data_IF_796096904417
#
_entry.id   IF_796096904417
#
_cell.length_a   1.000
_cell.length_b   1.000
_cell.length_c   1.000
_cell.angle_alpha   90.00
_cell.angle_beta   90.00
_cell.angle_gamma   90.00
#
_symmetry.space_group_name_H-M   'P 1'
#
loop_
_entity.id
_entity.type
_entity.pdbx_description
1 polymer ?
#
# COMPACT_ATOMS: atom_id res chain seq x y z
N UNK A 1 19.75 -17.96 15.42
CA UNK A 1 20.29 -17.43 13.98
C UNK A 1 20.49 -16.17 13.91
N UNK A 2 21.17 -15.80 13.27
CA UNK A 2 21.59 -13.88 13.70
C UNK A 2 20.69 -13.15 12.67
N UNK A 3 20.40 -12.40 12.79
CA UNK A 3 19.21 -11.52 12.55
C UNK A 3 19.91 -10.81 11.52
N UNK A 4 20.12 -10.86 10.14
CA UNK A 4 20.77 -10.26 9.14
C UNK A 4 19.75 -8.99 9.02
N UNK A 5 19.13 -8.42 9.32
CA UNK A 5 18.47 -6.87 8.77
C UNK A 5 17.96 -6.15 10.07
N UNK A 6 17.70 -5.10 10.15
CA UNK A 6 17.28 -4.03 11.88
C UNK A 6 16.22 -4.44 12.01
N UNK A 7 16.04 -4.40 12.83
CA UNK A 7 14.17 -5.01 13.33
C UNK A 7 12.93 -3.84 12.98
N UNK A 8 13.31 -2.54 12.82
CA UNK A 8 12.49 -1.12 11.84
C UNK A 8 11.66 -2.22 10.85
N UNK A 9 12.61 -3.02 9.81
CA UNK A 9 12.13 -3.28 8.25
C UNK A 9 10.84 -4.34 8.88
N UNK A 10 11.11 -5.11 10.02
CA UNK A 10 9.89 -5.83 10.62
C UNK A 10 8.74 -5.28 10.83
N UNK A 11 9.11 -4.29 11.31
CA UNK A 11 8.11 -3.58 12.39
C UNK A 11 7.46 -2.42 11.26
N UNK A 12 8.24 -1.92 10.39
CA UNK A 12 7.33 -1.34 9.10
C UNK A 12 6.64 -2.70 8.33
N UNK A 13 6.90 -3.47 7.91
CA UNK A 13 6.28 -4.40 7.42
C UNK A 13 5.13 -4.89 7.97
N UNK A 14 4.91 -5.27 9.11
CA UNK A 14 3.60 -5.67 10.08
C UNK A 14 3.07 -4.62 10.32
N UNK A 15 3.35 -3.26 10.43
CA UNK A 15 2.80 -1.80 10.54
C UNK A 15 1.65 -1.55 9.33
N UNK A 16 2.68 -1.61 8.31
CA UNK A 16 1.41 -1.97 6.70
C UNK A 16 0.77 -2.70 6.30
N UNK A 17 1.06 -3.93 7.04
CA UNK A 17 0.53 -5.36 6.53
C UNK A 17 -1.21 -4.98 7.59
N UNK A 18 -0.98 -4.54 9.30
CA UNK A 18 -2.43 -4.05 9.58
C UNK A 18 -2.67 -3.39 9.48
N UNK A 19 -2.34 -1.68 8.91
CA UNK A 19 -2.93 -1.00 7.99
C UNK A 19 -3.85 -1.40 6.68
N UNK A 20 -2.87 -2.45 5.93
CA UNK A 20 -3.80 -2.69 4.62
C UNK A 20 -4.72 -3.54 5.24
N UNK A 21 -4.79 -4.03 6.03
CA UNK A 21 -5.67 -5.24 6.42
C UNK A 21 -6.86 -4.46 6.82
N UNK A 22 -6.95 -3.57 7.90
CA UNK A 22 -7.89 -2.48 8.05
C UNK A 22 -8.49 -1.64 6.94
N UNK A 23 -7.81 -0.97 6.53
CA UNK A 23 -8.70 -0.69 5.02
C UNK A 23 -8.86 -1.22 3.33
N UNK A 24 -8.39 -2.22 3.88
CA UNK A 24 -9.42 -3.63 2.36
C UNK A 24 -10.33 -3.72 3.75
N UNK A 25 -10.70 -4.01 5.00
CA UNK A 25 -11.54 -4.59 5.77
C UNK A 25 -12.78 -3.20 5.38
N UNK A 26 -12.35 -2.63 5.74
CA UNK A 26 -12.88 -0.83 5.88
C UNK A 26 -13.63 -0.74 4.76
N UNK A 27 -13.02 -0.85 3.04
CA UNK A 27 -13.66 -0.86 1.97
C UNK A 27 -14.31 -2.07 1.57
N UNK A 28 -14.31 -2.89 1.90
CA UNK A 28 -15.38 -4.38 1.65
C UNK A 28 -16.40 -3.97 2.61
N UNK A 29 -16.55 -3.85 3.97
CA UNK A 29 -17.62 -3.48 5.04
C UNK A 29 -18.47 -2.24 4.39
N UNK A 30 -17.87 -1.35 4.09
CA UNK A 30 -18.37 0.00 4.02
C UNK A 30 -17.75 0.31 3.13
N UNK A 31 -18.39 0.22 1.56
CA UNK A 31 -17.38 0.42 0.50
C UNK A 31 -18.10 2.16 0.01
N UNK A 32 -19.26 3.27 0.88
CA UNK A 32 -19.74 3.87 0.10
C UNK A 32 -19.00 5.13 1.13
N UNK A 33 -18.77 4.75 2.59
CA UNK A 33 -18.15 5.49 3.55
C UNK A 33 -16.89 6.99 2.96
N UNK A 34 -16.45 6.03 2.21
CA UNK A 34 -15.00 6.88 1.94
C UNK A 34 -15.12 8.05 0.46
N UNK A 35 -16.35 7.29 -0.37
CA UNK A 35 -16.83 8.26 -1.11
C UNK A 35 -17.81 9.64 -0.55
N UNK A 36 -18.45 9.01 0.55
CA UNK A 36 -19.55 10.30 1.45
C UNK A 36 -18.69 11.07 1.68
N UNK A 37 -16.83 11.10 2.90
CA UNK A 37 -16.61 11.65 3.09
C UNK A 37 -15.68 12.39 2.47
N UNK A 38 -15.16 11.89 1.09
CA UNK A 38 -14.64 12.97 0.13
C UNK A 38 -15.32 13.51 -0.82
N UNK A 39 -16.79 13.58 -0.53
CA UNK A 39 -18.00 14.36 -1.32
C UNK A 39 -18.13 13.54 -3.11
N UNK A 40 -17.57 12.69 -3.24
CA UNK A 40 -17.73 11.47 -4.23
C UNK A 40 -18.92 11.02 -4.85
N UNK A 41 -19.72 11.56 -5.64
CA UNK A 41 -20.44 10.61 -6.14
C UNK A 41 -20.77 9.21 -5.52
N UNK A 42 -21.84 8.85 -5.13
CA UNK A 42 -21.78 7.32 -4.83
C UNK A 42 -21.30 6.00 -6.18
N UNK A 43 -20.78 5.13 -5.37
CA UNK A 43 -20.79 3.58 -6.35
C UNK A 43 -21.87 3.67 -6.74
N UNK A 44 -21.92 3.07 -8.00
CA UNK A 44 -23.12 2.53 -8.74
C UNK A 44 -22.73 0.64 -8.68
N UNK A 45 -21.45 0.59 -8.65
CA UNK A 45 -20.99 -0.70 -9.03
C UNK A 45 -20.08 -1.13 -7.37
N UNK A 46 -20.36 -0.88 -6.08
CA UNK A 46 -19.32 -1.18 -5.47
C UNK A 46 -18.62 -2.38 -5.25
N UNK A 47 -18.89 -3.21 -5.68
CA UNK A 47 -18.18 -4.33 -5.92
C UNK A 47 -16.59 -4.31 -6.67
N UNK A 48 -16.53 -3.41 -7.85
CA UNK A 48 -15.61 -2.68 -8.11
C UNK A 48 -14.58 -1.94 -6.76
N UNK A 49 -14.98 -1.75 -6.38
CA UNK A 49 -14.34 -0.71 -5.04
C UNK A 49 -13.90 -1.87 -3.94
N UNK A 50 -14.62 -2.39 -3.80
CA UNK A 50 -14.82 -4.03 -2.44
C UNK A 50 -13.88 -5.06 -2.95
N UNK A 51 -13.75 -4.95 -4.42
CA UNK A 51 -12.62 -5.60 -5.07
C UNK A 51 -11.30 -5.22 -4.51
N UNK A 52 -11.02 -4.04 -5.11
CA UNK A 52 -9.67 -3.42 -4.79
C UNK A 52 -9.79 -3.51 -3.19
N UNK A 53 -10.73 -3.58 -2.35
CA UNK A 53 -10.05 -3.34 -0.77
C UNK A 53 -9.70 -4.85 -0.85
N UNK A 54 -10.21 -5.60 -1.11
CA UNK A 54 -9.47 -7.30 -0.83
C UNK A 54 -8.59 -7.59 -1.59
N UNK A 55 -7.80 -6.96 -2.76
CA UNK A 55 -6.37 -7.18 -3.28
C UNK A 55 -5.66 -6.25 -2.16
N UNK A 56 -5.84 -5.19 -1.98
CA UNK A 56 -5.75 -4.51 -0.44
C UNK A 56 -5.06 -4.99 0.15
N UNK A 57 -6.14 -5.91 1.29
CA UNK A 57 -6.01 -6.99 1.91
C UNK A 57 -4.85 -7.92 2.08
N UNK A 58 -5.05 -8.44 0.97
CA UNK A 58 -4.12 -9.94 0.61
C UNK A 58 -2.46 -9.36 0.76
N UNK A 59 -2.72 -7.98 -0.10
CA UNK A 59 -1.18 -7.12 0.16
C UNK A 59 -0.62 -7.01 1.19
N UNK A 60 -1.77 -6.46 2.51
CA UNK A 60 -1.33 -6.73 3.83
C UNK A 60 -1.04 -7.92 4.30
N UNK A 61 -1.52 -9.43 3.87
CA UNK A 61 -1.01 -10.57 4.64
C UNK A 61 0.27 -10.99 4.12
N UNK A 62 0.78 -10.43 2.59
CA UNK A 62 1.88 -10.45 1.70
C UNK A 62 3.04 -9.70 2.67
N UNK A 63 2.91 -8.57 3.34
CA UNK A 63 3.94 -7.63 4.07
C UNK A 63 3.89 -8.72 5.41
N UNK A 64 2.78 -8.63 6.20
CA UNK A 64 3.14 -9.58 7.34
C UNK A 64 4.01 -10.89 7.18
N UNK A 65 3.91 -11.80 5.77
CA UNK A 65 5.01 -12.72 6.00
C UNK A 65 6.45 -12.20 5.38
N UNK A 66 6.14 -11.30 4.38
CA UNK A 66 7.15 -10.33 4.15
C UNK A 66 8.42 -9.90 5.58
N UNK A 67 7.43 -9.73 6.53
CA UNK A 67 8.62 -9.01 7.92
C UNK A 67 9.56 -10.04 8.60
N UNK A 68 9.29 -11.37 8.41
CA UNK A 68 9.89 -12.34 8.80
C UNK A 68 10.92 -12.66 8.17
N UNK A 69 11.28 -12.33 7.09
CA UNK A 69 12.64 -11.92 6.09
C UNK A 69 12.51 -11.13 4.77
N UNK A 70 12.49 -9.65 5.51
CA UNK A 70 12.28 -8.53 4.68
C UNK A 70 13.01 -8.51 3.21
N UNK A 71 14.59 -9.06 3.55
CA UNK A 71 15.14 -9.39 2.06
C UNK A 71 15.20 -10.33 0.98
N UNK A 72 14.46 -11.33 1.87
CA UNK A 72 14.15 -12.43 1.04
C UNK A 72 13.28 -12.49 -0.01
N UNK A 73 11.90 -12.13 0.98
CA UNK A 73 10.77 -11.50 0.21
C UNK A 73 10.09 -10.17 -0.23
N UNK A 74 11.71 -9.38 -0.49
CA UNK A 74 11.59 -8.58 -1.10
C UNK A 74 10.85 -7.99 -2.28
N UNK A 75 10.36 -8.86 -3.48
CA UNK A 75 9.36 -9.11 -4.67
C UNK A 75 8.11 -8.14 -4.03
N UNK A 76 7.32 -9.03 -2.86
CA UNK A 76 6.09 -8.28 -2.48
C UNK A 76 6.40 -6.94 -2.01
N UNK A 77 7.46 -6.87 -1.53
CA UNK A 77 7.40 -5.15 -1.03
C UNK A 77 8.15 -4.32 -2.21
N UNK A 78 8.63 -5.26 -3.25
CA UNK A 78 8.32 -4.14 -4.65
C UNK A 78 7.19 -3.86 -5.23
N UNK A 79 6.61 -4.92 -5.40
CA UNK A 79 5.19 -4.92 -6.23
C UNK A 79 4.18 -3.84 -4.70
N UNK A 80 4.49 -4.00 -3.71
CA UNK A 80 3.40 -2.83 -2.89
C UNK A 80 4.48 -1.16 -2.97
N UNK A 81 5.32 -1.73 -3.24
CA UNK A 81 6.29 0.04 -3.25
C UNK A 81 5.44 0.43 -4.76
N UNK A 82 5.18 -0.57 -5.63
CA UNK A 82 4.86 0.42 -6.81
C UNK A 82 3.40 0.81 -6.76
N UNK A 83 2.69 -0.05 -6.11
CA UNK A 83 1.24 0.12 -5.83
C UNK A 83 1.40 1.23 -5.15
N UNK A 84 2.35 2.11 -4.64
CA UNK A 84 2.19 3.10 -3.12
C UNK A 84 2.72 4.71 -4.75
N UNK A 85 3.02 4.26 -5.76
CA UNK A 85 3.84 5.12 -6.26
C UNK A 85 2.78 5.06 -7.24
N UNK A 86 2.06 4.49 -7.84
CA UNK A 86 0.97 4.33 -9.11
C UNK A 86 -0.65 5.37 -7.80
N UNK A 87 -0.72 4.93 -6.78
CA UNK A 87 -1.78 5.38 -6.36
C UNK A 87 -1.68 7.47 -6.38
N UNK A 88 -0.72 7.98 -5.51
CA UNK A 88 -0.36 9.52 -5.55
C UNK A 88 -0.49 9.98 -7.30
N UNK A 89 0.24 8.99 -7.99
CA UNK A 89 0.24 9.26 -9.70
C UNK A 89 -1.31 9.17 -10.16
N UNK A 90 -1.81 8.56 -10.40
CA UNK A 90 -3.38 8.53 -10.84
C UNK A 90 -4.22 9.21 -9.98
N UNK A 91 -3.98 9.67 -8.52
CA UNK A 91 -4.62 10.81 -8.03
C UNK A 91 -4.15 12.55 -9.17
N UNK A 92 -3.23 12.48 -9.22
CA UNK A 92 -2.28 13.94 -9.94
C UNK A 92 -3.23 13.98 -11.18
N UNK A 93 -3.58 12.67 -12.12
CA UNK A 93 -3.81 12.59 -13.31
C UNK A 93 -5.32 13.00 -13.11
N UNK A 94 -6.10 12.10 -12.38
CA UNK A 94 -7.41 12.45 -12.05
C UNK A 94 -7.90 13.96 -11.95
N UNK A 95 -6.84 14.31 -10.54
CA UNK A 95 -7.50 15.81 -10.50
C UNK A 95 -7.24 16.99 -11.48
N UNK A 96 -5.46 16.93 -11.84
CA UNK A 96 -4.93 17.44 -12.60
C UNK A 96 -5.86 18.07 -13.63
N UNK A 97 -5.73 16.99 -14.24
CA UNK A 97 -5.85 16.43 -16.30
C UNK A 97 -7.41 16.21 -16.13
N UNK A 98 -8.25 15.22 -15.77
CA UNK A 98 -9.20 14.65 -15.82
C UNK A 98 -10.36 15.39 -14.76
N UNK A 99 -10.16 16.24 -13.85
CA UNK A 99 -10.60 17.25 -12.99
C UNK A 99 -12.08 16.05 -12.47
N UNK A 100 -11.87 15.23 -12.54
CA UNK A 100 -13.03 14.06 -12.32
C UNK A 100 -13.10 13.54 -10.87
N UNK A 101 -12.42 14.20 -9.52
CA UNK A 101 -11.91 13.63 -8.37
C UNK A 101 -11.80 15.01 -7.66
N UNK A 102 -12.46 14.50 -6.24
CA UNK A 102 -12.06 16.09 -5.35
C UNK A 102 -10.67 16.17 -4.58
N UNK A 103 -10.34 17.21 -4.29
CA UNK A 103 -9.25 17.35 -3.15
C UNK A 103 -9.60 16.38 -2.43
N UNK A 104 -10.01 15.97 -1.59
CA UNK A 104 -10.05 15.51 -0.49
C UNK A 104 -10.14 14.12 -0.62
N UNK A 105 -10.07 13.49 -1.51
CA UNK A 105 -9.40 12.51 -2.17
C UNK A 105 -7.94 11.86 -1.45
N UNK A 106 -7.35 13.20 -2.15
CA UNK A 106 -5.95 13.35 -0.75
C UNK A 106 -5.45 12.60 0.52
N UNK A 107 -6.02 13.17 1.02
CA UNK A 107 -6.76 12.71 2.10
C UNK A 107 -6.32 11.13 2.54
N UNK A 108 -6.70 10.52 2.09
CA UNK A 108 -6.23 8.53 1.95
C UNK A 108 -4.83 8.30 1.61
N UNK A 109 -4.37 9.38 0.19
CA UNK A 109 -3.05 9.08 -0.43
C UNK A 109 -1.55 9.53 1.05
N UNK A 110 -1.85 9.98 2.41
CA UNK A 110 -0.53 10.46 3.34
C UNK A 110 -0.77 9.31 3.81
N UNK A 111 -1.63 8.37 4.47
CA UNK A 111 -1.90 7.40 5.00
C UNK A 111 -1.64 6.09 4.52
N UNK A 112 -2.46 5.81 3.05
CA UNK A 112 -2.31 5.00 2.30
C UNK A 112 -0.99 4.45 1.40
N UNK A 113 -0.35 5.41 1.15
CA UNK A 113 0.56 5.51 0.59
C UNK A 113 2.02 6.29 0.44
N UNK A 114 2.02 7.79 1.23
CA UNK A 114 3.31 8.92 1.15
C UNK A 114 4.09 7.84 2.09
N UNK A 115 3.38 7.83 3.99
CA UNK A 115 3.98 7.61 4.83
C UNK A 115 5.21 6.07 4.60
N UNK A 116 4.89 5.44 3.74
CA UNK A 116 5.18 4.12 3.20
C UNK A 116 6.37 4.28 2.60
N UNK A 117 6.54 5.63 1.89
CA UNK A 117 7.15 5.39 0.70
C UNK A 117 9.26 5.36 1.16
N UNK A 118 9.43 6.09 1.79
CA UNK A 118 10.60 6.23 2.73
C UNK A 118 11.22 4.79 3.32
N UNK A 119 10.44 3.84 4.34
CA UNK A 119 10.64 2.32 4.84
C UNK A 119 11.11 1.36 3.55
N UNK A 120 9.92 1.56 2.31
CA UNK A 120 10.21 0.50 1.12
C UNK A 120 11.20 0.81 0.26
N UNK A 121 11.29 1.83 0.12
CA UNK A 121 12.45 2.66 -0.56
C UNK A 121 14.18 2.24 0.00
N UNK A 122 13.85 2.11 1.47
CA UNK A 122 15.06 2.20 2.46
C UNK A 122 15.59 0.12 2.13
N UNK A 123 14.38 -0.69 2.32
CA UNK A 123 14.55 -1.85 2.11
C UNK A 123 14.78 -2.44 0.97
N UNK A 124 14.41 -1.86 0.13
CA UNK A 124 14.33 -2.12 -1.42
C UNK A 124 15.92 -1.54 -1.82
N UNK A 125 16.56 -0.22 -1.71
CA UNK A 125 18.11 -0.16 -1.73
C UNK A 125 18.87 -0.75 -1.11
N UNK A 126 18.57 -1.70 0.21
CA UNK A 126 19.38 -2.46 0.74
C UNK A 126 19.36 -3.95 0.21
N UNK A 127 18.06 -4.07 -0.92
CA UNK A 127 17.91 -5.36 -0.86
C UNK A 127 18.94 -4.98 -2.42
N UNK A 128 19.24 -4.31 -2.86
CA UNK A 128 19.94 -3.80 -4.27
C UNK A 128 21.27 -3.70 -3.86
N UNK A 129 21.36 -3.13 -2.90
CA UNK A 129 23.06 -3.70 -2.25
C UNK A 129 23.82 -4.55 -1.77
N UNK A 130 23.00 -5.27 -0.97
CA UNK A 130 22.85 -6.63 -0.13
C UNK A 130 22.89 -8.34 -1.31
N UNK A 131 21.85 -7.92 -1.29
CA UNK A 131 21.11 -9.43 -2.24
C UNK A 131 21.88 -9.42 -4.23
N UNK A 132 21.60 -7.89 -4.60
CA UNK A 132 21.66 -6.98 -5.89
C UNK A 132 20.46 -8.21 -6.53
N UNK A 133 19.43 -7.79 -5.92
CA UNK A 133 17.74 -8.32 -6.89
C UNK A 133 17.51 -9.64 -7.29
N UNK A 134 18.61 -10.51 -6.53
CA UNK A 134 18.55 -11.79 -6.64
C UNK A 134 17.08 -12.38 -6.01
N UNK A 135 16.37 -13.40 -6.17
CA UNK A 135 15.78 -14.41 -6.30
C UNK A 135 15.65 -16.29 -5.47
N UNK A 136 16.24 -15.72 -4.27
CA UNK A 136 16.98 -16.93 -3.35
C UNK A 136 16.50 -17.03 -2.22
#
# INVERSE_FOLDING_TARGET
>A
MEKKYPDWMATCLRLAAIYNLLWGAWVVIWPHTFFEWTGMAPLQHPTIWQGTGMIVGVYGLGYWWASYHPLRHWPIVAVGFLGKIFGPLGFLFNYLVLKEIPFEFSYTLYTNDLIWWVPFFLILKRVHTETGWQLR
#
